data_IF_219828484968
#
_entry.id   IF_219828484968
#
_cell.length_a   1.000
_cell.length_b   1.000
_cell.length_c   1.000
_cell.angle_alpha   90.00
_cell.angle_beta   90.00
_cell.angle_gamma   90.00
#
_symmetry.space_group_name_H-M   'P 1'
#
loop_
_entity.id
_entity.type
_entity.pdbx_description
1 polymer ?
#
# COMPACT_ATOMS: atom_id res chain seq x y z
N UNK A 1 -18.25 20.30 -10.50
CA UNK A 1 -19.07 19.33 -10.38
C UNK A 1 -20.39 19.65 -10.59
N UNK A 2 -21.20 19.57 -11.81
CA UNK A 2 -22.66 19.94 -11.91
C UNK A 2 -23.51 18.60 -11.06
N UNK A 3 -24.24 19.48 -10.10
CA UNK A 3 -25.48 18.72 -9.22
C UNK A 3 -26.58 18.41 -10.03
N UNK A 4 -26.50 17.03 -10.23
CA UNK A 4 -27.88 16.86 -10.87
C UNK A 4 -29.26 16.73 -10.43
N UNK A 5 -30.00 17.36 -10.52
CA UNK A 5 -31.48 17.81 -10.10
C UNK A 5 -32.48 16.39 -10.42
N UNK A 6 -32.57 15.33 -9.44
CA UNK A 6 -33.50 14.58 -9.59
C UNK A 6 -34.73 15.06 -8.93
N UNK A 7 -36.40 14.73 -9.63
CA UNK A 7 -37.18 15.02 -8.83
C UNK A 7 -37.81 13.67 -8.80
N UNK A 8 -38.93 13.25 -6.91
CA UNK A 8 -39.07 12.24 -7.34
C UNK A 8 -41.04 12.29 -6.88
N UNK A 9 -41.69 11.53 -7.52
CA UNK A 9 -43.17 11.81 -7.26
C UNK A 9 -43.62 11.99 -6.00
N UNK A 10 -44.35 12.14 -5.46
CA UNK A 10 -45.15 12.77 -3.91
C UNK A 10 -45.58 11.48 -3.37
N UNK A 11 -45.10 11.26 -2.27
CA UNK A 11 -45.20 9.82 -1.66
C UNK A 11 -43.72 8.91 -1.88
N UNK A 12 -42.83 9.13 -2.86
CA UNK A 12 -42.00 8.38 -2.76
C UNK A 12 -40.39 9.07 -2.80
N UNK A 13 -39.60 7.80 -1.54
CA UNK A 13 -38.26 8.25 -1.78
C UNK A 13 -37.33 8.61 -2.80
N UNK A 14 -37.12 10.02 -3.02
CA UNK A 14 -35.75 10.10 -3.99
C UNK A 14 -34.77 8.93 -3.98
N UNK A 15 -34.36 7.87 -4.49
CA UNK A 15 -33.34 7.42 -4.70
C UNK A 15 -32.37 7.67 -5.61
N UNK A 16 -31.14 8.00 -5.75
CA UNK A 16 -29.78 8.50 -6.36
C UNK A 16 -28.86 7.91 -6.06
N UNK A 17 -28.26 6.88 -7.21
CA UNK A 17 -27.25 6.26 -7.70
C UNK A 17 -26.15 7.13 -7.69
N UNK A 18 -25.33 7.09 -6.60
CA UNK A 18 -24.14 8.13 -6.74
C UNK A 18 -22.72 6.87 -7.46
N UNK A 19 -21.99 7.39 -8.14
CA UNK A 19 -20.87 6.44 -8.15
C UNK A 19 -19.80 7.15 -7.72
N UNK A 20 -19.84 5.94 -6.00
CA UNK A 20 -18.49 5.82 -5.21
C UNK A 20 -17.40 5.70 -5.52
N UNK A 21 -16.46 6.12 -5.67
CA UNK A 21 -15.15 5.32 -5.35
C UNK A 21 -14.66 4.56 -4.53
N UNK A 22 -15.13 4.32 -3.64
CA UNK A 22 -15.24 3.49 -2.41
C UNK A 22 -14.76 2.11 -2.62
N UNK A 23 -13.91 1.79 -3.23
CA UNK A 23 -13.18 0.34 -3.60
C UNK A 23 -12.95 0.02 -2.10
N UNK A 24 -12.56 -1.45 -1.77
CA UNK A 24 -11.54 -2.30 -0.68
C UNK A 24 -10.44 -2.23 -1.17
N UNK A 25 -9.24 -1.29 -0.67
CA UNK A 25 -8.35 -1.59 -1.56
C UNK A 25 -7.37 -2.26 -0.98
N UNK A 26 -6.53 -2.99 -1.89
CA UNK A 26 -5.21 -3.96 -1.62
C UNK A 26 -4.21 -3.34 -1.90
N UNK A 27 -3.42 -3.39 -0.48
CA UNK A 27 -1.64 -2.57 -1.36
C UNK A 27 -0.92 -4.22 -1.73
N UNK A 28 -0.16 -4.10 -3.19
CA UNK A 28 1.06 -5.05 -2.64
C UNK A 28 2.30 -4.13 -3.21
N UNK A 29 3.23 -4.97 -2.58
CA UNK A 29 4.48 -4.96 -2.36
C UNK A 29 5.03 -5.83 -3.05
N UNK A 30 5.51 -5.97 -3.66
CA UNK A 30 6.59 -6.33 -4.85
C UNK A 30 8.10 -6.49 -5.15
N UNK A 31 9.17 -7.36 -5.37
CA UNK A 31 10.51 -7.01 -5.82
C UNK A 31 10.29 -8.02 -6.80
N UNK A 32 10.77 -7.51 -8.34
CA UNK A 32 11.05 -8.28 -8.95
C UNK A 32 12.69 -8.18 -9.57
N UNK A 33 13.27 -9.51 -9.96
CA UNK A 33 14.38 -9.32 -10.78
C UNK A 33 14.44 -9.32 -12.17
N UNK A 34 15.06 -9.33 -13.09
CA UNK A 34 15.14 -9.38 -15.19
C UNK A 34 14.59 -11.41 -15.16
N UNK A 35 14.71 -12.05 -13.92
CA UNK A 35 14.52 -13.19 -14.07
C UNK A 35 13.60 -13.67 -13.96
N UNK A 36 13.34 -13.63 -12.56
CA UNK A 36 12.11 -14.16 -11.61
C UNK A 36 11.00 -13.13 -10.52
N UNK A 37 10.04 -13.26 -10.06
CA UNK A 37 9.68 -12.78 -8.69
C UNK A 37 10.55 -12.95 -7.60
N UNK A 38 10.89 -12.20 -6.76
CA UNK A 38 11.65 -12.57 -5.84
C UNK A 38 10.38 -12.57 -3.95
N UNK A 39 10.09 -11.44 -4.04
CA UNK A 39 9.00 -11.58 -3.14
C UNK A 39 7.94 -10.36 -3.05
N UNK A 40 6.64 -11.30 -2.49
CA UNK A 40 5.73 -10.53 -2.60
C UNK A 40 5.00 -10.63 -1.51
N UNK A 41 4.10 -8.85 -0.41
CA UNK A 41 3.91 -9.07 0.37
C UNK A 41 2.14 -8.48 0.27
N UNK A 42 1.12 -9.12 0.69
CA UNK A 42 -0.10 -8.43 0.54
C UNK A 42 -0.59 -8.17 1.68
N UNK A 43 -1.09 -6.96 1.49
CA UNK A 43 -1.82 -5.90 2.59
C UNK A 43 -3.50 -5.45 2.42
N UNK A 44 -4.13 -6.28 3.05
CA UNK A 44 -5.83 -5.71 2.86
C UNK A 44 -5.86 -4.55 3.60
N UNK A 45 -6.01 -3.16 2.76
CA UNK A 45 -6.00 -2.02 3.69
C UNK A 45 -7.71 -1.99 4.54
N UNK A 46 -7.89 -1.74 5.74
CA UNK A 46 -9.26 -1.50 6.22
C UNK A 46 -9.46 0.13 5.33
N UNK A 47 -11.00 -0.17 5.48
CA UNK A 47 -12.07 1.04 4.85
C UNK A 47 -11.51 2.54 5.79
N UNK A 48 -10.91 3.39 5.22
CA UNK A 48 -10.20 4.56 6.62
C UNK A 48 -11.99 5.15 6.58
N UNK A 49 -12.59 4.85 8.04
CA UNK A 49 -13.66 5.57 8.30
C UNK A 49 -12.95 7.04 8.54
N UNK A 50 -14.08 8.15 7.45
CA UNK A 50 -13.89 9.64 7.24
C UNK A 50 -14.50 10.11 8.50
N UNK A 51 -14.35 9.39 9.92
CA UNK A 51 -14.81 10.55 11.39
C UNK A 51 -13.59 10.45 12.21
N UNK A 52 -13.55 11.55 12.27
CA UNK A 52 -12.40 11.67 13.77
C UNK A 52 -12.53 11.27 14.70
N UNK A 53 -12.46 10.16 14.99
CA UNK A 53 -12.12 9.62 16.27
C UNK A 53 -10.92 9.00 16.85
N UNK A 54 -10.61 8.89 17.90
CA UNK A 54 -9.01 9.13 18.71
C UNK A 54 -8.59 7.21 18.48
N UNK A 55 -7.46 6.98 18.39
CA UNK A 55 -7.64 5.73 17.71
C UNK A 55 -7.23 5.42 15.95
N UNK A 56 -6.51 6.28 15.27
CA UNK A 56 -6.04 6.44 13.91
C UNK A 56 -5.17 5.26 13.56
N UNK A 57 -6.16 4.60 13.17
CA UNK A 57 -5.19 2.96 12.69
C UNK A 57 -4.76 3.48 11.12
N UNK A 58 -3.42 3.63 10.80
CA UNK A 58 -2.87 4.07 9.33
C UNK A 58 -3.17 3.30 8.66
N UNK A 59 -3.95 3.24 7.66
CA UNK A 59 -4.13 2.25 6.63
C UNK A 59 -3.14 1.80 5.80
N UNK A 60 -1.96 2.66 5.65
CA UNK A 60 -1.01 2.57 4.76
C UNK A 60 0.07 1.58 4.87
N UNK A 61 1.06 1.25 4.59
CA UNK A 61 2.50 1.08 4.73
C UNK A 61 2.90 1.67 5.65
N UNK A 62 3.35 1.04 7.24
CA UNK A 62 3.52 1.58 8.09
C UNK A 62 5.54 1.27 7.93
N UNK A 63 6.81 1.97 8.16
CA UNK A 63 7.77 1.67 8.06
C UNK A 63 8.31 0.28 9.02
N UNK A 64 7.84 -0.34 9.44
CA UNK A 64 8.18 -1.52 10.39
C UNK A 64 7.58 -2.69 9.11
N UNK A 65 6.38 -2.65 8.13
CA UNK A 65 6.07 -3.23 7.72
C UNK A 65 6.81 -3.17 6.20
N UNK A 66 7.31 -2.55 5.97
CA UNK A 66 8.77 -2.07 5.11
C UNK A 66 9.85 -2.66 5.67
N UNK A 67 10.58 -2.29 6.42
CA UNK A 67 11.49 -3.30 6.95
C UNK A 67 11.83 -4.60 7.17
N UNK A 68 10.40 -5.54 7.53
CA UNK A 68 10.20 -6.57 7.33
C UNK A 68 10.30 -7.16 5.93
N UNK A 69 9.53 -6.56 4.98
CA UNK A 69 9.61 -7.18 3.40
C UNK A 69 10.79 -6.95 3.00
N UNK A 70 11.85 -6.01 3.40
CA UNK A 70 13.31 -6.07 2.84
C UNK A 70 14.30 -7.14 3.32
N UNK A 71 14.13 -7.48 4.74
CA UNK A 71 14.37 -8.59 5.28
C UNK A 71 13.72 -9.89 4.55
N UNK A 72 12.63 -10.07 3.88
CA UNK A 72 12.15 -11.20 3.44
C UNK A 72 12.83 -10.87 2.04
N UNK A 73 13.08 -10.00 1.52
CA UNK A 73 13.69 -9.66 0.07
C UNK A 73 15.05 -10.12 -0.16
N UNK A 74 15.70 -9.84 1.25
CA UNK A 74 17.23 -10.21 1.19
C UNK A 74 17.73 -11.38 1.70
N UNK A 75 16.91 -12.31 2.41
CA UNK A 75 16.85 -13.61 2.51
C UNK A 75 16.41 -14.38 1.13
N UNK A 76 15.42 -14.26 0.83
CA UNK A 76 15.29 -14.67 -0.42
C UNK A 76 16.43 -14.82 -1.47
N UNK A 77 16.78 -13.21 -1.82
CA UNK A 77 18.14 -13.13 -2.40
C UNK A 77 19.62 -13.92 -2.09
N UNK A 78 19.78 -13.97 -0.48
CA UNK A 78 20.97 -15.07 -0.13
C UNK A 78 20.55 -16.14 -0.50
N UNK A 79 19.66 -16.87 -0.80
CA UNK A 79 19.39 -18.35 -1.06
C UNK A 79 19.90 -18.34 -2.55
N UNK A 80 19.78 -17.47 -3.55
CA UNK A 80 20.03 -17.70 -5.17
C UNK A 80 21.92 -17.08 -5.46
N UNK A 81 22.43 -17.90 -5.36
CA UNK A 81 24.24 -17.36 -5.54
C UNK A 81 24.23 -16.26 -6.78
N UNK A 82 23.24 -16.42 -7.95
CA UNK A 82 23.61 -15.26 -8.96
C UNK A 82 23.17 -14.38 -8.31
N UNK A 83 22.27 -13.64 -7.75
CA UNK A 83 21.87 -12.59 -7.38
C UNK A 83 22.71 -11.76 -6.49
N UNK A 84 23.76 -12.58 -5.92
CA UNK A 84 24.65 -11.70 -5.24
C UNK A 84 25.52 -10.61 -5.78
N UNK A 85 25.47 -9.40 -5.11
CA UNK A 85 26.03 -8.54 -5.68
C UNK A 85 25.26 -7.61 -6.63
N UNK A 86 23.94 -7.52 -6.75
CA UNK A 86 22.88 -7.46 -7.19
C UNK A 86 22.35 -6.13 -6.56
N UNK A 87 21.52 -4.93 -6.68
CA UNK A 87 21.50 -3.92 -6.32
C UNK A 87 19.47 -4.07 -5.98
N UNK A 88 19.11 -3.66 -5.04
CA UNK A 88 17.73 -3.15 -4.71
C UNK A 88 17.72 -1.67 -5.60
N UNK A 89 16.78 -1.86 -6.25
CA UNK A 89 16.39 -0.43 -6.85
C UNK A 89 14.87 0.23 -6.26
N UNK A 90 14.77 1.36 -5.45
CA UNK A 90 13.89 1.68 -4.79
C UNK A 90 13.06 3.12 -5.57
N UNK A 91 11.42 3.44 -5.26
CA UNK A 91 11.49 5.08 -5.67
C UNK A 91 12.08 5.26 -4.76
N UNK A 92 11.58 7.20 -5.29
CA UNK A 92 12.06 8.07 -3.73
C UNK A 92 10.64 8.58 -2.82
N UNK A 93 10.40 7.63 -1.97
CA UNK A 93 8.87 8.24 -1.09
C UNK A 93 9.46 8.43 0.12
N UNK A 94 9.10 8.82 1.27
CA UNK A 94 9.58 9.27 2.57
C UNK A 94 9.54 7.91 3.75
N UNK A 95 9.05 6.86 2.89
CA UNK A 95 8.56 5.48 3.82
C UNK A 95 9.83 5.34 3.24
N UNK A 96 10.63 4.96 2.60
CA UNK A 96 12.16 4.12 1.97
C UNK A 96 13.49 5.14 2.51
N UNK A 97 13.01 6.72 2.94
CA UNK A 97 14.15 6.94 3.27
C UNK A 97 13.99 7.99 4.80
N UNK A 98 13.70 7.22 5.39
CA UNK A 98 13.37 7.39 6.80
C UNK A 98 14.59 6.46 7.96
N UNK A 99 14.91 7.46 8.89
CA UNK A 99 16.24 7.01 9.59
C UNK A 99 16.42 5.57 9.78
N UNK A 100 15.61 4.69 10.06
CA UNK A 100 15.30 3.34 10.45
C UNK A 100 15.95 2.77 9.24
N UNK A 101 15.62 2.39 8.12
CA UNK A 101 15.98 2.13 7.21
C UNK A 101 17.35 2.43 6.57
N UNK A 102 17.94 3.77 6.93
CA UNK A 102 18.91 4.41 6.28
C UNK A 102 20.44 3.37 7.17
N UNK A 103 19.66 3.19 8.54
CA UNK A 103 20.58 2.41 9.56
C UNK A 103 20.59 0.85 9.23
N UNK A 104 19.47 0.20 8.86
CA UNK A 104 19.57 -0.97 8.21
C UNK A 104 20.21 -1.39 6.76
N UNK A 105 20.67 -0.39 5.66
CA UNK A 105 20.72 -0.74 4.78
C UNK A 105 22.81 -0.68 4.79
N UNK A 106 23.12 0.71 5.75
CA UNK A 106 24.47 1.31 5.83
C UNK A 106 25.31 0.44 7.04
N UNK A 107 24.42 -0.51 7.79
CA UNK A 107 25.38 -1.46 8.99
C UNK A 107 25.32 -2.51 8.17
#
# INVERSE_FOLDING_TARGET
>A
MQRSRAWSKKGTSAIITRPTTRANTTSILGAISAAVLITVGVKKLRPAKKRKADGYISSGTVIGHYVSFLKMTLDEMDQHPHMKGHYIVMDNVPIHTHKNIKRYIEY
#
